data_IF_839597793085
#
_entry.id   IF_839597793085
#
_cell.length_a   1.000
_cell.length_b   1.000
_cell.length_c   1.000
_cell.angle_alpha   90.00
_cell.angle_beta   90.00
_cell.angle_gamma   90.00
#
_symmetry.space_group_name_H-M   'P 1'
#
loop_
_entity.id
_entity.type
_entity.pdbx_description
1 polymer ?
#
# COMPACT_ATOMS: atom_id res chain seq x y z
N UNK A 1 -2.55 -5.25 -12.68
CA UNK A 1 -2.65 -6.85 -12.26
C UNK A 1 -4.16 -7.43 -12.42
N UNK A 2 -3.77 -8.57 -13.10
CA UNK A 2 -4.76 -9.20 -13.83
C UNK A 2 -5.48 -9.87 -12.91
N UNK A 3 -6.95 -10.89 -12.72
CA UNK A 3 -7.30 -11.78 -11.80
C UNK A 3 -6.32 -13.06 -11.96
N UNK A 4 -5.88 -13.24 -12.86
CA UNK A 4 -5.46 -14.59 -12.95
C UNK A 4 -3.94 -14.73 -12.31
N UNK A 5 -3.14 -13.74 -12.20
CA UNK A 5 -2.31 -13.52 -11.09
C UNK A 5 -2.72 -13.23 -9.86
N UNK A 6 -3.36 -12.76 -9.91
CA UNK A 6 -3.98 -12.61 -8.08
C UNK A 6 -4.45 -13.62 -7.45
N UNK A 7 -5.12 -14.50 -8.50
CA UNK A 7 -5.62 -16.15 -7.93
C UNK A 7 -5.09 -16.85 -7.74
N UNK A 8 -3.40 -16.50 -8.46
CA UNK A 8 -2.60 -18.02 -8.15
C UNK A 8 -1.72 -17.20 -7.03
N UNK A 9 -1.57 -16.13 -6.38
CA UNK A 9 -1.31 -15.55 -5.34
C UNK A 9 -1.87 -15.60 -4.05
N UNK A 10 -3.14 -15.55 -4.30
CA UNK A 10 -3.83 -15.52 -2.79
C UNK A 10 -3.28 -16.89 -1.69
N UNK A 11 -3.33 -18.18 -2.18
CA UNK A 11 -3.47 -19.04 -1.59
C UNK A 11 -1.96 -18.86 -0.13
N UNK A 12 -0.94 -18.12 -0.80
CA UNK A 12 0.16 -17.72 -0.13
C UNK A 12 0.61 -16.43 0.44
N UNK A 13 -0.53 -15.62 0.34
CA UNK A 13 -0.63 -14.32 0.34
C UNK A 13 -1.42 -13.63 2.33
N UNK A 14 -0.87 -12.81 2.57
CA UNK A 14 -1.70 -12.38 3.74
C UNK A 14 -2.70 -11.68 3.13
N UNK A 15 -2.61 -10.90 2.01
CA UNK A 15 -4.19 -10.36 1.28
C UNK A 15 -3.64 -9.64 0.14
N UNK A 16 -4.39 -8.89 -0.32
CA UNK A 16 -4.04 -8.15 -1.96
C UNK A 16 -3.76 -6.67 -1.19
N UNK A 17 -2.95 -6.07 -2.02
CA UNK A 17 -2.66 -4.56 -1.94
C UNK A 17 -3.24 -4.02 -3.15
N UNK A 18 -4.00 -2.68 -2.98
CA UNK A 18 -4.27 -2.39 -4.21
C UNK A 18 -4.53 -0.46 -3.90
N UNK A 19 -4.61 0.22 -5.06
CA UNK A 19 -4.21 1.71 -4.89
C UNK A 19 -5.96 2.07 -4.89
N UNK A 20 -6.55 1.34 -5.65
CA UNK A 20 -8.39 2.17 -5.71
C UNK A 20 -9.77 0.86 -4.93
N UNK A 21 -10.63 1.96 -4.27
CA UNK A 21 -11.74 1.08 -3.93
C UNK A 21 -12.57 0.41 -5.61
N UNK A 22 -12.31 0.85 -6.35
CA UNK A 22 -12.59 -0.39 -7.82
C UNK A 22 -11.24 -1.02 -7.93
N UNK A 23 -10.52 -1.00 -7.65
CA UNK A 23 -9.34 -2.12 -7.57
C UNK A 23 -9.24 -2.96 -6.58
N UNK A 24 -10.13 -2.64 -5.15
CA UNK A 24 -10.89 -3.14 -4.13
C UNK A 24 -11.71 -4.24 -4.44
N UNK A 25 -13.05 -3.38 -5.05
CA UNK A 25 -14.01 -4.50 -5.55
C UNK A 25 -14.13 -5.75 -6.67
N UNK A 26 -12.74 -5.28 -7.91
CA UNK A 26 -12.14 -6.55 -8.25
C UNK A 26 -11.42 -7.62 -7.34
N UNK A 27 -10.67 -7.51 -6.71
CA UNK A 27 -10.21 -7.90 -5.63
C UNK A 27 -11.03 -8.72 -4.55
N UNK A 28 -12.01 -8.34 -4.52
CA UNK A 28 -13.19 -9.09 -3.63
C UNK A 28 -13.60 -10.59 -4.68
N UNK A 29 -14.08 -9.96 -6.04
CA UNK A 29 -14.61 -10.36 -6.88
C UNK A 29 -13.61 -11.64 -7.65
N UNK A 30 -12.25 -11.53 -7.12
CA UNK A 30 -11.57 -12.65 -8.02
C UNK A 30 -11.16 -13.26 -6.52
N UNK A 31 -11.94 -13.46 -5.01
CA UNK A 31 -11.92 -13.90 -3.83
C UNK A 31 -10.73 -13.32 -2.82
N UNK A 32 -10.63 -12.62 -3.13
CA UNK A 32 -9.75 -11.93 -1.59
C UNK A 32 -10.59 -11.23 -1.02
N UNK A 33 -10.44 -12.06 0.36
CA UNK A 33 -10.73 -11.67 1.87
C UNK A 33 -9.96 -10.58 2.52
N UNK A 34 -9.34 -9.97 2.02
CA UNK A 34 -8.15 -9.32 2.45
C UNK A 34 -7.33 -8.61 1.65
N UNK A 35 -8.37 -7.28 2.05
CA UNK A 35 -7.60 -5.98 1.24
C UNK A 35 -6.72 -4.90 2.05
N UNK A 36 -5.90 -4.42 1.52
CA UNK A 36 -4.98 -3.26 1.64
C UNK A 36 -5.06 -2.16 0.82
N UNK A 37 -6.08 -1.01 0.88
CA UNK A 37 -6.50 0.56 0.37
C UNK A 37 -4.93 0.72 0.41
N UNK A 38 -3.78 0.72 -0.32
CA UNK A 38 -2.62 1.39 0.50
C UNK A 38 -2.62 2.70 -0.40
N UNK A 39 -3.31 3.50 -0.15
CA UNK A 39 -4.10 5.05 -0.39
C UNK A 39 -5.07 5.58 0.86
N UNK A 40 -5.27 6.64 0.98
CA UNK A 40 -5.94 7.44 1.18
C UNK A 40 -7.47 7.27 0.40
N UNK A 41 -8.50 7.47 1.27
CA UNK A 41 -10.05 7.29 0.76
C UNK A 41 -10.82 8.10 1.23
N UNK A 42 -10.76 9.35 0.77
CA UNK A 42 -11.65 10.18 0.65
C UNK A 42 -13.03 11.12 0.61
N UNK A 43 -13.17 10.61 -0.66
CA UNK A 43 -14.60 10.35 -1.15
C UNK A 43 -15.72 9.64 -0.64
N UNK A 44 -17.09 10.81 -0.04
CA UNK A 44 -18.01 10.10 0.43
C UNK A 44 -18.53 8.64 -0.05
N UNK A 45 -18.68 8.11 -1.36
CA UNK A 45 -19.16 7.49 -1.98
C UNK A 45 -18.13 6.16 -2.59
N UNK A 46 -17.23 6.10 -2.76
CA UNK A 46 -15.97 5.46 -2.20
C UNK A 46 -16.26 4.61 -0.81
N UNK A 47 -16.76 5.54 0.27
CA UNK A 47 -16.29 4.83 1.44
C UNK A 47 -17.38 4.22 1.99
N UNK A 48 -18.85 4.95 1.68
CA UNK A 48 -20.41 3.84 1.06
C UNK A 48 -19.88 2.29 0.80
N UNK A 49 -20.11 2.71 -0.47
CA UNK A 49 -19.33 1.15 -1.29
C UNK A 49 -18.42 0.02 -0.11
N UNK A 50 -17.27 1.18 0.50
CA UNK A 50 -16.31 0.30 1.25
C UNK A 50 -17.13 -0.36 2.50
N UNK A 51 -18.35 0.25 3.24
CA UNK A 51 -19.18 -0.12 3.98
C UNK A 51 -20.17 -1.09 3.90
N UNK A 52 -20.24 -1.14 2.58
CA UNK A 52 -21.88 -2.00 2.31
C UNK A 52 -20.92 -3.52 2.09
N UNK A 53 -19.71 -3.13 1.52
CA UNK A 53 -19.05 -4.39 1.32
C UNK A 53 -18.90 -5.38 3.01
N UNK A 54 -18.38 -4.25 3.75
CA UNK A 54 -17.81 -5.01 4.79
C UNK A 54 -19.16 -5.64 5.96
N UNK A 55 -20.06 -4.53 5.27
CA UNK A 55 -21.55 -5.12 6.31
C UNK A 55 -22.15 -6.48 5.64
N UNK A 56 -21.67 -6.93 4.13
CA UNK A 56 -22.17 -7.79 3.36
C UNK A 56 -21.51 -9.15 3.85
N UNK A 57 -20.46 -9.06 3.95
CA UNK A 57 -19.73 -10.14 3.86
C UNK A 57 -18.55 -10.30 5.51
N UNK A 58 -18.70 -10.86 6.02
CA UNK A 58 -18.49 -11.46 7.74
C UNK A 58 -16.82 -11.68 7.65
N UNK A 59 -16.24 -12.76 6.74
CA UNK A 59 -14.84 -12.93 6.24
C UNK A 59 -14.15 -11.79 5.35
N UNK A 60 -14.56 -10.56 5.37
CA UNK A 60 -13.83 -9.15 4.27
C UNK A 60 -13.38 -8.84 5.45
N UNK A 61 -12.41 -8.02 5.06
CA UNK A 61 -11.28 -7.39 6.33
C UNK A 61 -10.84 -6.17 4.91
N UNK A 62 -10.88 -4.99 5.24
CA UNK A 62 -10.44 -3.92 4.46
C UNK A 62 -9.55 -3.06 5.54
N UNK A 63 -8.40 -2.66 4.74
CA UNK A 63 -7.30 -1.50 5.57
C UNK A 63 -7.19 -0.29 4.55
N UNK A 64 -7.32 0.98 5.17
CA UNK A 64 -7.06 1.80 4.38
C UNK A 64 -5.75 2.91 4.79
N UNK A 65 -5.46 3.91 4.56
CA UNK A 65 -4.59 4.50 4.87
C UNK A 65 -4.95 6.10 5.50
N UNK A 66 -4.36 6.36 6.41
CA UNK A 66 -4.77 8.06 7.21
C UNK A 66 -3.51 8.38 7.63
N UNK A 67 -3.84 9.69 6.82
CA UNK A 67 -2.60 10.70 7.33
C UNK A 67 -3.21 12.11 7.62
N UNK A 68 -3.68 12.47 8.11
CA UNK A 68 -4.64 13.64 8.32
C UNK A 68 -5.82 13.49 9.26
N UNK A 69 -6.27 14.78 10.18
CA UNK A 69 -7.21 15.08 10.56
C UNK A 69 -8.93 14.43 9.76
N UNK A 70 -8.34 15.34 8.57
CA UNK A 70 -9.67 15.15 7.63
C UNK A 70 -10.02 14.01 6.97
N UNK A 71 -9.22 12.85 6.78
CA UNK A 71 -9.34 11.86 5.87
C UNK A 71 -9.70 11.17 7.32
N UNK A 72 -9.90 10.88 8.46
CA UNK A 72 -10.17 10.24 9.74
C UNK A 72 -11.70 10.76 9.53
N UNK A 73 -12.18 11.98 9.70
CA UNK A 73 -12.94 12.49 9.66
C UNK A 73 -14.11 12.15 8.38
N UNK A 74 -13.64 11.89 7.49
CA UNK A 74 -14.57 11.08 6.27
C UNK A 74 -14.66 9.74 6.16
N UNK A 75 -14.02 9.26 6.44
CA UNK A 75 -13.76 7.75 7.24
C UNK A 75 -14.98 7.82 8.23
N UNK A 76 -15.33 8.41 9.41
CA UNK A 76 -15.69 8.71 10.19
C UNK A 76 -17.38 8.75 9.84
N UNK A 77 -17.28 10.19 9.27
CA UNK A 77 -18.94 10.54 8.92
C UNK A 77 -19.80 9.09 8.16
N UNK A 78 -18.75 7.97 7.70
CA UNK A 78 -19.16 7.03 7.02
C UNK A 78 -19.90 5.86 7.56
N UNK A 79 -18.59 5.68 8.78
CA UNK A 79 -18.73 4.58 9.40
C UNK A 79 -19.40 4.58 10.78
N UNK A 80 -19.96 5.64 10.75
CA UNK A 80 -20.52 5.79 11.86
C UNK A 80 -21.66 4.76 12.29
N UNK A 81 -21.87 4.54 13.32
CA UNK A 81 -22.81 3.40 13.56
C UNK A 81 -22.40 2.14 12.46
N UNK A 82 -21.39 1.94 12.18
CA UNK A 82 -21.34 0.83 11.12
C UNK A 82 -20.79 -0.65 11.66
N UNK A 83 -21.88 -1.92 11.87
CA UNK A 83 -21.70 -2.77 12.53
C UNK A 83 -20.48 -3.62 12.19
N UNK A 84 -19.79 -3.14 11.33
CA UNK A 84 -18.09 -3.26 10.57
C UNK A 84 -17.87 -2.50 10.59
N UNK A 85 -16.14 -2.67 11.50
CA UNK A 85 -15.71 -1.48 11.15
C UNK A 85 -14.34 -1.36 9.92
N UNK A 86 -14.34 -0.38 9.91
CA UNK A 86 -12.64 0.13 9.15
C UNK A 86 -11.79 -0.11 9.60
N UNK A 87 -10.54 -1.34 8.86
CA UNK A 87 -9.36 -0.90 9.75
C UNK A 87 -8.57 0.09 8.99
N UNK A 88 -8.10 0.65 10.17
CA UNK A 88 -7.16 1.97 9.87
C UNK A 88 -5.63 1.88 9.90
N UNK A 89 -4.38 2.38 8.93
CA UNK A 89 -3.04 1.74 9.29
C UNK A 89 -2.43 3.83 9.02
N UNK A 90 -1.77 4.40 9.90
CA UNK A 90 -1.58 5.41 9.51
C UNK A 90 -0.69 5.19 9.05
N UNK A 91 -0.58 6.56 7.71
CA UNK A 91 0.48 6.12 6.87
C UNK A 91 1.20 7.27 7.23
N UNK A 92 2.83 7.04 7.11
CA UNK A 92 3.64 7.52 7.05
C UNK A 92 4.83 7.71 5.93
N UNK A 93 4.98 8.73 5.86
CA UNK A 93 5.86 8.97 4.58
C UNK A 93 7.14 10.09 4.69
N UNK A 94 7.52 10.62 3.42
CA UNK A 94 8.94 11.22 3.56
C UNK A 94 8.34 12.92 3.06
N UNK A 95 9.16 14.13 4.05
CA UNK A 95 9.15 15.11 3.22
C UNK A 95 9.18 15.58 1.84
N UNK A 96 8.73 16.12 1.74
CA UNK A 96 8.10 16.58 -0.30
C UNK A 96 8.41 15.32 -0.92
N UNK A 97 7.46 13.93 -0.15
CA UNK A 97 7.18 12.72 -0.98
C UNK A 97 5.08 13.30 -1.06
N UNK A 98 4.38 12.25 -1.08
CA UNK A 98 3.37 11.95 -1.37
C UNK A 98 2.52 11.92 -0.24
N UNK A 99 2.07 11.20 0.07
CA UNK A 99 1.13 11.44 1.39
C UNK A 99 1.81 11.04 2.79
N UNK A 100 1.40 11.21 3.65
CA UNK A 100 1.44 10.59 4.90
C UNK A 100 1.99 11.65 5.89
N UNK A 101 2.03 10.96 7.86
CA UNK A 101 2.45 12.30 8.12
C UNK A 101 4.32 11.80 8.10
N UNK A 102 4.57 13.15 8.59
CA UNK A 102 6.39 13.14 8.68
C UNK A 102 7.06 13.17 9.96
N UNK A 103 5.96 12.62 11.26
CA UNK A 103 7.09 12.89 12.51
C UNK A 103 6.77 11.95 13.15
N UNK A 104 7.09 11.18 14.63
CA UNK A 104 6.20 10.45 15.66
C UNK A 104 5.00 11.61 16.69
N UNK A 105 5.55 12.65 16.30
CA UNK A 105 4.88 13.68 17.66
C UNK A 105 3.04 14.07 16.30
N UNK A 106 3.13 14.16 15.03
CA UNK A 106 2.17 13.50 14.61
C UNK A 106 1.02 12.22 15.35
N UNK A 107 1.92 11.26 15.26
CA UNK A 107 0.90 9.89 14.97
C UNK A 107 0.20 9.69 16.29
N UNK A 108 0.54 10.37 17.18
CA UNK A 108 -0.03 10.08 18.67
C UNK A 108 -1.37 10.85 18.45
N UNK A 109 -1.63 11.98 18.07
CA UNK A 109 -2.50 12.84 17.98
C UNK A 109 -3.91 11.63 17.04
N UNK A 110 -3.14 11.49 15.68
CA UNK A 110 -4.07 11.19 14.71
C UNK A 110 -4.66 9.42 15.53
N UNK A 111 -3.77 8.88 15.72
CA UNK A 111 -3.77 7.62 15.88
C UNK A 111 -5.28 7.72 17.57
N UNK A 112 -5.08 8.66 17.76
CA UNK A 112 -6.18 9.22 19.21
C UNK A 112 -7.57 9.17 18.16
N UNK A 113 -7.16 10.29 17.40
CA UNK A 113 -8.56 10.30 16.47
C UNK A 113 -9.10 9.39 15.57
N UNK A 114 -8.27 8.33 15.38
CA UNK A 114 -8.39 7.18 14.62
C UNK A 114 -9.50 6.01 15.76
N UNK A 115 -9.02 6.33 16.86
CA UNK A 115 -9.35 5.02 18.00
C UNK A 115 -10.71 6.05 18.59
N UNK A 116 -10.77 7.35 18.38
CA UNK A 116 -12.36 7.87 18.78
C UNK A 116 -13.19 7.90 18.23
N UNK A 117 -13.24 7.34 17.14
CA UNK A 117 -14.18 7.47 16.16
C UNK A 117 -14.63 6.17 16.27
N UNK A 118 -16.42 6.13 15.87
CA UNK A 118 -16.97 4.74 15.79
C UNK A 118 -16.83 4.52 14.51
N UNK A 119 -16.91 3.02 14.60
CA UNK A 119 -17.22 2.52 13.19
C UNK A 119 -15.21 2.29 12.47
N UNK A 120 -14.56 3.03 13.20
CA UNK A 120 -12.95 2.99 12.64
C UNK A 120 -12.38 2.01 13.75
N UNK A 121 -11.36 1.35 13.46
CA UNK A 121 -9.98 0.46 14.48
C UNK A 121 -8.93 0.90 13.64
N UNK A 122 -7.78 1.37 14.80
CA UNK A 122 -6.81 1.42 14.63
C UNK A 122 -5.87 0.54 14.79
N UNK A 123 -5.39 -0.13 13.35
CA UNK A 123 -4.92 -1.53 13.23
C UNK A 123 -3.32 -1.86 12.66
N UNK A 124 -2.89 -0.76 12.86
CA UNK A 124 -1.25 -0.56 12.11
C UNK A 124 -0.42 0.75 11.97
N UNK A 125 0.41 0.48 10.93
CA UNK A 125 0.81 1.49 10.28
C UNK A 125 1.27 1.25 8.59
N UNK A 126 1.26 1.88 8.02
CA UNK A 126 2.20 1.93 6.77
C UNK A 126 3.14 3.17 6.53
N UNK A 127 4.32 2.56 5.15
CA UNK A 127 4.77 3.07 4.98
C UNK A 127 5.53 2.79 3.17
N UNK A 128 5.44 3.63 2.36
CA UNK A 128 6.15 3.31 1.24
C UNK A 128 7.43 4.09 0.88
N UNK A 129 8.87 3.36 0.99
CA UNK A 129 9.57 4.05 0.29
C UNK A 129 9.86 4.16 -1.30
N UNK A 130 8.91 3.80 -1.91
CA UNK A 130 9.17 3.88 -3.17
C UNK A 130 9.31 4.87 -4.36
N UNK A 131 8.61 6.06 -3.17
CA UNK A 131 9.04 7.04 -3.66
C UNK A 131 10.10 8.29 -3.63
N UNK A 132 11.22 7.56 -3.52
CA UNK A 132 12.37 7.85 -3.29
C UNK A 132 12.72 7.56 -4.92
N UNK A 133 13.84 8.25 -5.49
CA UNK A 133 14.72 7.69 -6.44
C UNK A 133 14.98 6.74 -6.19
N UNK A 134 14.66 5.65 -7.51
CA UNK A 134 15.81 4.07 -8.39
C UNK A 134 16.68 4.34 -8.41
N UNK A 135 17.64 4.62 -7.37
CA UNK A 135 19.13 4.91 -7.14
C UNK A 135 20.15 4.69 -5.85
N UNK A 136 20.89 3.72 -6.09
CA UNK A 136 21.23 2.87 -4.79
C UNK A 136 22.51 4.34 -4.21
N UNK A 137 22.37 5.00 -4.06
CA UNK A 137 23.63 6.30 -3.97
C UNK A 137 23.98 6.14 -1.97
N UNK A 138 24.79 6.03 -1.35
CA UNK A 138 24.62 5.98 0.18
C UNK A 138 23.61 6.83 0.63
N UNK A 139 23.55 8.50 0.11
CA UNK A 139 22.70 9.65 0.54
C UNK A 139 20.96 8.93 0.51
N UNK A 140 20.60 8.37 -1.05
CA UNK A 140 19.50 7.96 -0.87
C UNK A 140 19.02 6.68 -0.23
N UNK A 141 20.29 5.61 0.54
CA UNK A 141 19.44 4.59 0.96
C UNK A 141 19.81 4.99 2.24
N UNK A 142 20.28 6.23 2.93
CA UNK A 142 20.33 6.89 4.24
C UNK A 142 19.58 7.08 4.45
N UNK A 143 18.79 7.79 3.32
CA UNK A 143 16.79 8.52 3.46
C UNK A 143 16.25 7.47 3.26
N UNK A 144 16.16 6.50 2.63
CA UNK A 144 15.08 5.32 2.82
C UNK A 144 15.18 4.59 4.20
N UNK A 145 16.48 4.54 4.29
CA UNK A 145 16.42 3.75 5.85
C UNK A 145 16.33 4.61 6.98
N UNK A 146 15.90 6.03 6.91
CA UNK A 146 15.37 6.73 8.01
C UNK A 146 14.20 6.94 7.57
N UNK A 147 13.48 6.87 6.89
CA UNK A 147 12.00 6.82 6.27
C UNK A 147 11.77 5.37 6.86
N UNK A 148 12.47 4.34 6.75
CA UNK A 148 11.72 2.69 7.21
C UNK A 148 12.02 2.89 8.68
N UNK A 149 12.90 2.99 9.38
CA UNK A 149 13.06 3.75 10.64
C UNK A 149 11.96 4.52 11.59
N UNK A 150 11.98 5.34 10.84
CA UNK A 150 10.73 5.99 11.32
C UNK A 150 9.27 5.56 11.71
N UNK A 151 8.97 4.69 10.30
CA UNK A 151 7.94 4.20 10.60
C UNK A 151 7.86 2.75 11.65
N UNK A 152 8.81 2.10 11.64
CA UNK A 152 9.13 1.46 12.65
C UNK A 152 9.02 1.54 13.87
N UNK A 153 9.60 2.88 14.37
CA UNK A 153 9.38 3.69 15.83
C UNK A 153 7.86 4.10 15.99
N UNK A 154 7.59 4.59 14.72
CA UNK A 154 5.92 4.97 14.96
C UNK A 154 4.93 3.54 15.44
N UNK A 155 5.04 2.37 14.84
CA UNK A 155 4.47 1.29 15.33
C UNK A 155 4.54 0.63 16.49
N UNK A 156 5.84 0.51 17.39
CA UNK A 156 6.33 0.79 18.66
C UNK A 156 5.84 1.57 19.06
N UNK A 157 5.67 2.79 19.29
CA UNK A 157 5.24 3.68 19.95
C UNK A 157 3.32 3.43 20.14
N UNK A 158 3.15 3.23 18.79
CA UNK A 158 1.58 3.26 19.41
C UNK A 158 1.46 1.79 19.47
N UNK A 159 1.94 0.55 19.94
CA UNK A 159 1.82 -0.84 19.91
C UNK A 159 0.74 -0.90 20.55
N UNK A 160 0.41 -0.80 22.39
CA UNK A 160 0.04 -0.35 23.09
C UNK A 160 -1.88 0.26 22.69
N UNK A 161 -2.00 0.98 21.63
CA UNK A 161 -2.71 1.61 21.24
C UNK A 161 -3.78 1.07 20.02
N UNK A 162 -3.28 -0.02 19.53
CA UNK A 162 -3.81 -0.67 18.15
C UNK A 162 -5.25 -1.34 19.10
N UNK A 163 -6.24 -1.91 18.74
CA UNK A 163 -7.27 -2.32 18.78
C UNK A 163 -7.43 -3.90 18.31
N UNK A 164 -6.20 -4.09 17.40
CA UNK A 164 -6.55 -5.54 17.20
C UNK A 164 -5.24 -6.37 17.52
N UNK A 165 -5.55 -7.80 18.05
CA UNK A 165 -4.71 -8.43 18.12
C UNK A 165 -3.24 -8.46 17.44
N UNK A 166 -3.25 -8.40 15.95
CA UNK A 166 -2.04 -8.92 15.52
C UNK A 166 -2.18 -7.32 14.32
N UNK A 167 -1.21 -6.23 15.03
CA UNK A 167 -1.25 -4.97 13.96
C UNK A 167 -0.85 -5.27 13.10
N UNK A 168 -1.45 -4.26 11.56
CA UNK A 168 -0.22 -4.57 10.38
C UNK A 168 0.76 -3.52 10.21
N UNK A 169 1.77 -4.24 9.83
CA UNK A 169 2.84 -3.00 9.53
C UNK A 169 3.38 -3.46 8.16
N UNK A 170 2.91 -2.47 7.73
CA UNK A 170 2.95 -2.71 5.56
C UNK A 170 4.08 -1.70 5.62
N UNK A 171 5.22 -2.44 4.73
CA UNK A 171 6.51 -1.81 4.17
C UNK A 171 6.59 -2.37 2.94
N UNK A 172 7.48 -1.40 2.19
CA UNK A 172 8.17 -2.11 0.59
C UNK A 172 7.63 -1.79 -0.25
N UNK A 173 8.04 -1.55 -1.11
CA UNK A 173 8.31 -1.44 -3.29
C UNK A 173 9.62 -2.77 -3.43
N UNK A 174 9.28 -2.39 -4.82
CA UNK A 174 9.77 -3.71 -5.43
C UNK A 174 11.11 -3.06 -5.64
N UNK A 175 11.61 -1.52 -5.44
CA UNK A 175 13.12 -1.25 -5.46
C UNK A 175 14.07 -1.43 -4.41
N UNK A 176 13.35 -1.40 -3.07
CA UNK A 176 13.92 -1.25 -1.60
C UNK A 176 13.65 -2.32 -0.89
N UNK A 177 12.77 -3.28 -1.30
CA UNK A 177 12.13 -3.94 -0.05
C UNK A 177 13.28 -5.15 0.83
N UNK A 178 14.40 -5.23 0.36
CA UNK A 178 15.84 -5.50 1.47
C UNK A 178 16.06 -4.31 2.67
N UNK A 179 15.92 -3.20 2.17
CA UNK A 179 15.93 -1.94 2.68
C UNK A 179 14.39 -2.39 4.16
N UNK A 180 13.30 -2.65 3.48
CA UNK A 180 12.08 -2.44 4.13
C UNK A 180 12.04 -3.79 5.00
N UNK A 181 12.93 -4.83 4.75
CA UNK A 181 12.91 -5.82 5.25
C UNK A 181 13.98 -5.64 6.82
N UNK A 182 15.18 -4.84 6.70
CA UNK A 182 15.93 -4.77 7.53
C UNK A 182 15.22 -4.11 8.72
N UNK A 183 14.36 -3.49 8.99
CA UNK A 183 12.98 -2.01 9.99
C UNK A 183 12.21 -2.76 9.75
N UNK A 184 11.85 -4.21 10.57
CA UNK A 184 11.03 -4.59 10.92
C UNK A 184 10.30 -4.05 12.46
N UNK A 185 9.10 -4.04 12.77
CA UNK A 185 9.10 -3.86 14.48
C UNK A 185 9.27 -4.64 15.76
N UNK A 186 9.76 -4.15 17.01
CA UNK A 186 10.31 -5.02 17.82
C UNK A 186 9.12 -6.24 18.07
N UNK A 187 7.79 -4.95 18.44
CA UNK A 187 6.71 -5.66 18.71
C UNK A 187 6.16 -6.77 17.68
N UNK A 188 4.90 -7.61 18.75
CA UNK A 188 4.00 -8.32 17.66
C UNK A 188 3.65 -7.60 16.39
N UNK A 189 3.71 -8.27 15.50
CA UNK A 189 2.59 -7.81 14.18
C UNK A 189 2.91 -8.81 13.14
N UNK A 190 1.73 -8.50 12.10
CA UNK A 190 2.14 -9.02 10.93
C UNK A 190 2.33 -7.98 10.17
N UNK A 191 3.73 -8.21 9.17
CA UNK A 191 4.82 -7.73 8.42
C UNK A 191 4.42 -7.92 6.70
N UNK A 192 3.69 -6.79 6.42
CA UNK A 192 3.54 -7.07 5.04
C UNK A 192 4.13 -5.82 4.17
N UNK A 193 4.82 -7.29 3.42
CA UNK A 193 5.42 -6.01 1.78
C UNK A 193 4.67 -6.20 0.97
N UNK A 194 4.77 -5.37 0.83
CA UNK A 194 3.35 -4.76 -0.84
C UNK A 194 4.58 -4.77 -2.04
N UNK A 195 5.91 -5.36 -2.51
CA UNK A 195 6.53 -5.57 -3.77
C UNK A 195 5.47 -5.83 -4.66
N UNK A 196 5.46 -5.29 -5.94
CA UNK A 196 4.65 -5.44 -6.90
C UNK A 196 4.51 -5.62 -8.14
N UNK A 197 5.92 -5.02 -8.27
CA UNK A 197 6.84 -5.53 -9.84
C UNK A 197 7.47 -6.62 -10.15
N UNK A 198 7.63 -7.67 -8.70
CA UNK A 198 8.84 -8.53 -8.72
C UNK A 198 7.68 -9.89 -9.95
N UNK A 199 6.64 -9.44 -9.86
CA UNK A 199 5.91 -10.48 -10.80
C UNK A 199 6.02 -10.47 -12.37
N UNK A 200 5.98 -9.29 -12.72
CA UNK A 200 6.60 -9.33 -14.29
C UNK A 200 8.12 -8.78 -14.19
N UNK A 201 8.53 -7.69 -13.54
CA UNK A 201 9.28 -7.29 -13.78
C UNK A 201 9.64 -6.07 -15.17
N UNK A 202 10.11 -4.79 -15.00
CA UNK A 202 10.08 -4.30 -16.14
C UNK A 202 12.18 -4.25 -16.23
N UNK A 203 12.62 -4.17 -18.04
CA UNK A 203 13.71 -4.00 -17.87
C UNK A 203 14.83 -2.88 -17.93
N UNK A 204 14.23 -2.44 -17.37
CA UNK A 204 14.91 -1.20 -16.76
C UNK A 204 15.71 -0.67 -15.27
N UNK A 205 14.10 -0.37 -14.89
CA UNK A 205 13.91 0.09 -13.37
C UNK A 205 14.68 -0.61 -11.91
N UNK A 206 13.85 -1.87 -12.71
CA UNK A 206 13.98 -3.12 -11.41
C UNK A 206 15.42 -3.96 -11.68
N UNK A 207 15.79 -4.19 -12.88
CA UNK A 207 17.39 -5.03 -13.26
C UNK A 207 18.37 -3.53 -12.33
N UNK A 208 18.49 -2.95 -12.53
CA UNK A 208 19.40 -2.10 -11.67
C UNK A 208 19.03 -1.68 -10.33
N UNK A 209 17.58 -1.98 -9.75
CA UNK A 209 17.61 -1.58 -8.43
C UNK A 209 17.66 -2.56 -7.34
N UNK A 210 16.60 -3.53 -7.48
CA UNK A 210 16.11 -4.65 -7.08
C UNK A 210 17.26 -5.53 -6.58
N UNK A 211 16.76 -5.98 -5.21
CA UNK A 211 18.16 -7.07 -4.94
C UNK A 211 18.27 -8.46 -5.56
N UNK A 212 16.38 -8.84 -5.77
CA UNK A 212 16.73 -10.00 -6.96
C UNK A 212 17.09 -10.54 -8.05
N UNK A 213 17.70 -11.62 -8.46
CA UNK A 213 18.15 -11.73 -9.88
C UNK A 213 17.04 -11.37 -10.67
N UNK A 214 16.98 -10.79 -11.68
CA UNK A 214 16.43 -11.53 -12.63
C UNK A 214 16.30 -12.69 -13.20
N UNK A 215 15.20 -13.26 -13.46
CA UNK A 215 15.28 -14.12 -14.67
C UNK A 215 14.36 -13.69 -15.68
N UNK A 216 14.43 -13.93 -17.12
CA UNK A 216 14.34 -12.95 -18.37
C UNK A 216 12.36 -12.82 -18.29
N UNK A 217 11.78 -12.09 -18.38
CA UNK A 217 10.35 -11.41 -18.41
C UNK A 217 10.70 -12.59 -20.01
N UNK A 218 8.77 -12.73 -19.91
CA UNK A 218 8.35 -12.79 -21.22
C UNK A 218 8.47 -11.92 -22.26
N UNK A 219 9.14 -12.13 -23.28
CA UNK A 219 9.67 -11.36 -24.47
C UNK A 219 7.88 -10.67 -25.36
N UNK A 220 8.12 -9.68 -25.02
CA UNK A 220 6.90 -8.74 -26.01
C UNK A 220 7.45 -8.71 -27.70
N UNK A 221 6.94 -9.76 -28.11
CA UNK A 221 7.05 -9.41 -29.68
C UNK A 221 6.01 -8.03 -30.04
N UNK A 222 6.35 -6.87 -30.54
CA UNK A 222 5.99 -5.85 -31.32
C UNK A 222 7.07 -6.07 -33.08
N UNK A 223 5.81 -6.12 -33.73
CA UNK A 223 6.17 -6.16 -35.14
C UNK A 223 5.51 -5.23 -35.26
N UNK A 224 6.99 -4.33 -36.10
CA UNK A 224 6.28 -2.99 -36.64
C UNK A 224 6.53 -2.63 -37.76
N UNK A 225 5.78 -3.17 -38.81
CA UNK A 225 5.83 -3.15 -40.46
C UNK A 225 5.29 -1.59 -40.95
N UNK A 226 6.58 -0.55 -40.86
CA UNK A 226 6.26 0.39 -41.88
C UNK A 226 5.76 -0.23 -43.23
N UNK A 227 5.14 0.57 -44.00
CA UNK A 227 5.37 0.08 -45.71
C UNK A 227 6.39 1.80 -45.81
N UNK A 228 7.55 1.54 -46.77
CA UNK A 228 8.21 2.30 -47.22
C UNK A 228 7.75 4.03 -47.76
N UNK A 229 8.30 4.96 -47.40
CA UNK A 229 7.16 5.71 -47.52
C UNK A 229 7.51 5.78 -49.52
N UNK A 230 6.79 6.23 -50.10
CA UNK A 230 7.23 6.71 -51.72
C UNK A 230 7.14 7.61 -52.15
N UNK A 231 8.97 8.27 -52.14
CA UNK A 231 9.49 9.48 -52.98
C UNK A 231 8.94 10.54 -53.46
N UNK A 232 7.42 10.01 -54.31
CA UNK A 232 7.02 10.31 -55.57
C UNK A 232 5.60 10.63 -56.11
N UNK A 233 5.25 11.40 -54.41
CA UNK A 233 3.52 12.48 -54.81
C UNK A 233 3.70 13.67 -54.76
N UNK A 234 5.25 14.58 -55.36
CA UNK A 234 4.61 16.16 -55.50
C UNK A 234 5.57 16.10 -56.70
N UNK A 235 4.47 16.14 -58.11
CA UNK A 235 4.85 17.13 -59.25
C UNK A 235 3.11 17.29 -59.75
#
# INVERSE_FOLDING_TARGET
>A
MTGEIVRRQLPGSWGVTVATTAQAAQAIEWGATRILIANEVLFRGHLEELRARLTASPELEIYCLADSTAGVQAMAEVFEHSPRPLNVLIDVGTAGGRTGIRSEAEAGPLAAEVRAAQGLLLAGVSAYEGVAPNTRTDANLAGIDSHCRLARDIFDELHATFEVDLPVFSNGGSAFQDRAAAFLPHSTSVNVLRSGCYVVHDHGTYQSVSPIPVSPPPSWFGHWSSPPLNPGALS
#
